data_IF_088491902077
#
_entry.id   IF_088491902077
#
_cell.length_a   1.000
_cell.length_b   1.000
_cell.length_c   1.000
_cell.angle_alpha   90.00
_cell.angle_beta   90.00
_cell.angle_gamma   90.00
#
_symmetry.space_group_name_H-M   'P 1'
#
loop_
_entity.id
_entity.type
_entity.pdbx_description
1 polymer ?
#
# COMPACT_ATOMS: atom_id res chain seq x y z
N UNK A 1 15.09 3.40 -4.02
CA UNK A 1 15.10 1.98 -4.58
C UNK A 1 14.18 1.61 -5.50
N UNK A 2 12.88 2.82 -4.86
CA UNK A 2 11.33 2.06 -5.75
C UNK A 2 10.98 3.11 -6.74
N UNK A 3 10.06 3.11 -7.25
CA UNK A 3 9.23 3.71 -7.81
C UNK A 3 7.98 3.59 -8.08
N UNK A 4 7.01 4.40 -7.78
CA UNK A 4 5.62 4.72 -7.69
C UNK A 4 4.22 5.52 -8.88
N UNK A 5 4.09 4.90 -9.14
CA UNK A 5 2.58 5.59 -10.15
C UNK A 5 1.87 5.14 -9.47
N UNK A 6 0.75 6.29 -9.30
CA UNK A 6 -0.39 6.08 -8.44
C UNK A 6 -1.35 7.46 -8.93
N UNK A 7 -2.50 6.81 -8.79
CA UNK A 7 -3.99 7.49 -9.23
C UNK A 7 -4.36 7.41 -7.95
N UNK A 8 -5.17 9.23 -7.47
CA UNK A 8 -5.92 8.94 -6.28
C UNK A 8 -7.22 9.80 -7.12
N UNK A 9 -8.42 9.20 -6.08
CA UNK A 9 -9.98 9.35 -6.29
C UNK A 9 -10.22 9.81 -5.39
N UNK A 10 -10.91 11.33 -5.08
CA UNK A 10 -11.63 11.42 -4.01
C UNK A 10 -12.78 12.00 -4.26
N UNK A 11 -14.20 11.74 -3.36
CA UNK A 11 -15.27 11.67 -3.71
C UNK A 11 -16.17 12.62 -2.28
N UNK A 12 -17.05 13.28 -2.16
CA UNK A 12 -17.69 13.86 -1.62
C UNK A 12 -19.40 13.47 -1.56
N UNK A 13 -19.67 12.73 -1.44
CA UNK A 13 -21.05 12.27 -2.25
C UNK A 13 -22.14 13.22 -1.20
N UNK A 14 -21.65 13.41 0.29
CA UNK A 14 -22.59 14.13 1.18
C UNK A 14 -21.69 14.85 2.02
N UNK A 15 -22.00 15.66 2.44
CA UNK A 15 -21.44 16.74 3.91
C UNK A 15 -20.68 15.61 5.27
N UNK A 16 -21.39 14.87 5.38
CA UNK A 16 -20.72 13.70 6.79
C UNK A 16 -20.06 12.65 5.86
N UNK A 17 -19.70 12.02 4.86
CA UNK A 17 -19.05 10.99 4.31
C UNK A 17 -18.00 11.49 2.86
N UNK A 18 -17.28 11.12 3.05
CA UNK A 18 -15.99 11.40 2.08
C UNK A 18 -15.41 9.94 1.79
N UNK A 19 -15.42 9.65 0.47
CA UNK A 19 -14.60 8.52 -0.23
C UNK A 19 -12.95 8.60 -0.80
N UNK A 20 -12.26 8.02 -0.46
CA UNK A 20 -10.79 8.28 -1.44
C UNK A 20 -10.54 6.59 -1.87
N UNK A 21 -10.20 6.59 -3.33
CA UNK A 21 -9.85 5.49 -3.84
C UNK A 21 -8.08 6.03 -4.34
N UNK A 22 -7.15 5.15 -3.20
CA UNK A 22 -5.96 5.34 -4.04
C UNK A 22 -5.80 3.61 -4.86
N UNK A 23 -4.71 4.18 -5.64
CA UNK A 23 -4.01 2.76 -6.97
C UNK A 23 -2.93 3.25 -7.17
N UNK A 24 -2.21 2.14 -6.91
CA UNK A 24 -0.38 2.36 -6.63
C UNK A 24 0.07 0.89 -7.87
N UNK A 25 0.65 1.68 -8.49
CA UNK A 25 1.90 0.56 -9.26
C UNK A 25 3.44 0.90 -9.01
N UNK A 26 3.84 -0.06 -8.10
CA UNK A 26 5.15 -0.29 -7.56
C UNK A 26 6.25 -1.24 -8.88
N UNK A 27 7.51 -0.22 -8.86
CA UNK A 27 8.61 -1.22 -9.40
C UNK A 27 9.95 -0.94 -8.78
N UNK A 28 10.86 -1.81 -8.70
CA UNK A 28 12.18 -1.02 -8.26
C UNK A 28 12.28 -0.42 -9.47
N UNK A 29 13.18 0.58 -9.00
CA UNK A 29 14.01 1.90 -9.91
C UNK A 29 15.07 1.51 -10.79
N UNK A 30 15.56 0.12 -10.16
CA UNK A 30 16.55 -0.73 -11.09
C UNK A 30 16.91 -2.09 -10.82
N UNK A 31 16.93 -3.31 -11.74
CA UNK A 31 16.80 -4.12 -11.85
C UNK A 31 18.17 -5.21 -10.72
N UNK A 32 18.87 -3.87 -9.96
CA UNK A 32 20.19 -4.66 -8.97
C UNK A 32 19.63 -4.20 -7.69
N UNK A 33 18.49 -3.03 -7.46
CA UNK A 33 18.28 -3.42 -6.37
C UNK A 33 16.92 -4.19 -5.44
N UNK A 34 17.08 -3.94 -4.23
CA UNK A 34 15.86 -4.46 -3.74
C UNK A 34 14.58 -3.97 -2.96
N UNK A 35 13.52 -3.99 -2.47
CA UNK A 35 12.98 -3.58 -1.69
C UNK A 35 13.52 -3.27 0.01
N UNK A 36 12.63 -2.41 0.71
CA UNK A 36 13.45 -2.08 1.91
C UNK A 36 12.19 -2.19 3.00
N UNK A 37 12.24 -2.89 4.10
CA UNK A 37 11.43 -2.95 5.18
C UNK A 37 11.34 -1.59 5.80
N UNK A 38 10.10 -1.24 7.13
CA UNK A 38 9.96 0.21 7.54
C UNK A 38 10.91 0.72 8.63
N UNK A 39 12.02 -0.18 8.87
CA UNK A 39 13.27 -0.08 9.23
C UNK A 39 14.64 0.12 8.73
N UNK A 40 14.86 0.45 7.29
CA UNK A 40 15.36 0.62 6.00
C UNK A 40 16.77 -0.63 5.99
N UNK A 41 15.93 -2.07 6.56
CA UNK A 41 16.58 -3.13 5.96
C UNK A 41 16.57 -3.96 4.84
N UNK A 42 17.21 -4.19 4.10
CA UNK A 42 16.57 -5.04 2.98
C UNK A 42 15.97 -6.25 3.00
N UNK A 43 14.48 -6.06 2.01
CA UNK A 43 13.97 -7.02 2.55
C UNK A 43 14.36 -8.09 2.62
N UNK A 44 14.27 -9.48 3.30
CA UNK A 44 14.41 -11.03 3.58
C UNK A 44 15.88 -11.03 3.75
N UNK A 45 16.18 -10.05 4.00
CA UNK A 45 18.10 -9.90 4.51
C UNK A 45 18.62 -9.87 2.42
N UNK A 46 17.82 -9.91 1.88
CA UNK A 46 18.61 -10.12 0.34
C UNK A 46 19.38 -8.99 0.06
N UNK A 47 20.51 -9.07 -0.97
CA UNK A 47 21.06 -8.35 -1.36
C UNK A 47 21.12 -7.67 -2.90
N UNK A 48 22.45 -6.91 -3.39
CA UNK A 48 22.21 -5.99 -4.27
C UNK A 48 22.25 -7.33 -4.94
N UNK A 49 21.62 -6.98 -6.85
CA UNK A 49 21.54 -7.78 -7.77
C UNK A 49 20.95 -9.37 -7.52
N UNK A 50 20.09 -9.53 -6.84
CA UNK A 50 19.24 -10.71 -6.23
C UNK A 50 17.85 -10.83 -7.00
N UNK A 51 17.11 -9.93 -7.56
CA UNK A 51 15.90 -9.48 -8.05
C UNK A 51 15.58 -10.16 -9.42
N UNK A 52 14.63 -11.09 -8.98
CA UNK A 52 14.24 -11.80 -10.31
C UNK A 52 13.64 -11.10 -11.02
N UNK A 53 13.14 -10.02 -11.01
CA UNK A 53 12.02 -8.90 -11.57
C UNK A 53 12.01 -7.54 -11.42
N UNK A 54 11.32 -6.43 -11.76
CA UNK A 54 10.78 -4.92 -10.89
C UNK A 54 10.33 -5.15 -10.96
N UNK A 55 9.02 -5.77 -11.08
CA UNK A 55 7.75 -5.77 -10.52
C UNK A 55 7.61 -6.36 -9.58
N UNK A 56 7.37 -5.19 -8.53
CA UNK A 56 6.17 -5.36 -7.40
C UNK A 56 5.04 -5.68 -7.07
N UNK A 57 4.22 -5.17 -7.60
CA UNK A 57 2.71 -5.18 -7.73
C UNK A 57 2.22 -3.82 -7.83
N UNK A 58 0.93 -3.98 -7.34
CA UNK A 58 0.17 -2.95 -7.14
C UNK A 58 -0.89 -3.15 -5.52
N UNK A 59 -1.80 -2.12 -5.77
CA UNK A 59 -2.31 -2.07 -4.47
C UNK A 59 -3.71 -0.99 -4.96
N UNK A 60 -5.01 -1.59 -3.95
CA UNK A 60 -5.73 -0.70 -4.21
C UNK A 60 -6.39 -0.14 -2.52
N UNK A 61 -5.52 1.45 -2.16
CA UNK A 61 -6.51 1.45 -1.08
C UNK A 61 -7.77 2.00 -1.17
N UNK A 62 -8.88 1.44 -0.35
CA UNK A 62 -9.72 2.41 0.08
C UNK A 62 -10.52 2.76 1.22
N UNK A 63 -10.40 4.38 1.45
CA UNK A 63 -11.02 4.76 3.11
C UNK A 63 -12.16 5.59 2.78
N UNK A 64 -13.10 5.09 3.76
CA UNK A 64 -14.11 6.08 3.91
C UNK A 64 -14.14 6.72 5.20
N UNK A 65 -14.37 8.02 5.36
CA UNK A 65 -14.44 9.25 6.41
C UNK A 65 -16.09 9.48 6.75
N UNK A 66 -16.19 9.19 7.76
CA UNK A 66 -18.15 9.53 8.54
C UNK A 66 -17.55 10.40 9.29
N UNK A 67 -17.93 12.07 8.95
CA UNK A 67 -18.09 12.59 10.02
C UNK A 67 -19.38 13.11 10.94
N UNK A 68 -19.46 12.11 12.15
CA UNK A 68 -20.64 12.49 12.61
C UNK A 68 -21.43 14.36 13.24
N UNK A 69 -20.14 14.76 13.70
CA UNK A 69 -19.94 16.07 14.57
C UNK A 69 -18.90 16.86 13.91
N UNK A 70 -18.67 17.70 14.68
CA UNK A 70 -17.32 18.42 14.49
C UNK A 70 -16.30 17.77 15.50
N UNK A 71 -16.96 16.96 16.52
CA UNK A 71 -15.88 16.46 17.42
C UNK A 71 -15.70 15.35 17.28
N UNK A 72 -17.13 14.60 16.20
CA UNK A 72 -15.98 13.12 16.67
C UNK A 72 -16.53 12.61 14.85
N UNK A 73 -15.59 11.96 14.10
CA UNK A 73 -14.99 11.05 12.91
C UNK A 73 -15.28 9.75 13.35
N UNK A 74 -15.46 8.77 12.37
CA UNK A 74 -15.18 7.69 11.79
C UNK A 74 -14.29 7.56 10.81
N UNK A 75 -13.16 6.17 10.86
CA UNK A 75 -12.76 6.25 9.54
C UNK A 75 -12.36 4.47 9.58
N UNK A 76 -13.01 4.42 8.46
CA UNK A 76 -12.99 2.41 7.49
C UNK A 76 -11.81 2.51 6.65
N UNK A 77 -10.57 1.79 6.59
CA UNK A 77 -9.61 1.74 5.46
C UNK A 77 -9.18 0.21 5.43
N UNK A 78 -9.60 0.05 4.10
CA UNK A 78 -9.24 -1.48 3.06
C UNK A 78 -8.18 -1.56 2.14
N UNK A 79 -7.53 -2.26 2.68
CA UNK A 79 -6.01 -2.32 1.19
C UNK A 79 -5.97 -3.38 1.16
N UNK A 80 -5.79 -3.32 -0.48
CA UNK A 80 -5.32 -4.68 -1.07
C UNK A 80 -4.20 -4.68 -2.42
N UNK A 81 -3.17 -5.53 -1.87
CA UNK A 81 -1.64 -5.37 -2.67
C UNK A 81 -1.40 -6.54 -2.94
N UNK A 82 -1.57 -6.61 -4.41
CA UNK A 82 -1.63 -7.82 -5.58
C UNK A 82 -0.37 -7.91 -6.09
N UNK A 83 0.74 -9.21 -5.43
CA UNK A 83 1.80 -9.42 -5.62
C UNK A 83 2.44 -9.55 -6.71
N UNK A 84 3.23 -8.68 -7.52
CA UNK A 84 3.85 -8.54 -8.48
C UNK A 84 4.97 -9.67 -8.86
N UNK A 85 5.52 -9.73 -10.11
CA UNK A 85 6.26 -10.98 -10.44
C UNK A 85 7.60 -11.22 -9.57
N UNK A 86 7.80 -9.97 -8.89
CA UNK A 86 9.10 -10.17 -8.35
C UNK A 86 9.01 -11.22 -7.28
N UNK A 87 8.17 -11.17 -6.64
CA UNK A 87 7.52 -11.97 -4.94
C UNK A 87 7.78 -13.41 -5.98
N UNK A 88 7.38 -13.83 -7.01
CA UNK A 88 7.70 -15.08 -7.52
C UNK A 88 8.84 -15.52 -8.10
N UNK A 89 9.53 -14.49 -8.68
CA UNK A 89 11.11 -14.76 -9.40
C UNK A 89 12.13 -14.61 -8.71
N UNK A 90 11.80 -13.88 -7.83
CA UNK A 90 12.86 -13.64 -6.56
C UNK A 90 13.23 -14.73 -5.74
N UNK A 91 14.77 -15.47 -5.46
CA UNK A 91 15.35 -16.63 -4.74
C UNK A 91 14.91 -15.88 -3.42
N UNK A 92 14.48 -16.45 -2.16
CA UNK A 92 14.68 -16.17 -0.15
C UNK A 92 13.64 -15.21 -0.37
N UNK A 93 12.56 -14.72 -0.95
CA UNK A 93 11.70 -14.34 -0.70
C UNK A 93 10.11 -15.02 0.05
N UNK A 94 9.95 -14.55 1.59
CA UNK A 94 9.45 -15.91 2.15
C UNK A 94 7.81 -15.81 1.48
N UNK A 95 7.06 -15.20 0.99
CA UNK A 95 6.38 -15.03 0.59
C UNK A 95 6.03 -14.44 -0.84
N UNK A 96 5.20 -14.98 -1.87
CA UNK A 96 4.73 -14.75 -3.06
C UNK A 96 3.10 -14.19 -3.11
N UNK A 97 2.22 -14.23 -2.15
CA UNK A 97 0.84 -13.71 -2.63
C UNK A 97 0.32 -12.78 -2.16
N UNK A 98 -0.93 -12.29 -2.45
CA UNK A 98 -1.30 -10.95 -2.32
C UNK A 98 -1.38 -10.60 -0.48
N UNK A 99 -1.35 -9.55 -0.04
CA UNK A 99 -1.73 -9.06 0.92
C UNK A 99 -3.23 -8.08 1.27
N UNK A 100 -3.60 -8.50 2.45
CA UNK A 100 -4.84 -7.20 2.74
C UNK A 100 -4.58 -6.46 3.78
N UNK A 101 -5.22 -5.78 4.38
CA UNK A 101 -5.08 -4.71 5.74
C UNK A 101 -6.04 -4.19 5.92
N UNK A 102 -6.97 -4.34 6.85
CA UNK A 102 -8.62 -3.75 7.03
C UNK A 102 -8.14 -2.34 8.53
N UNK A 103 -8.87 -1.64 8.77
CA UNK A 103 -8.57 -1.23 10.02
C UNK A 103 -9.92 0.16 10.10
N UNK A 104 -10.22 0.18 11.57
CA UNK A 104 -10.71 1.29 11.89
C UNK A 104 -10.58 2.30 12.72
N UNK A 105 -10.92 4.17 12.70
CA UNK A 105 -10.45 4.87 13.74
C UNK A 105 -11.25 5.39 13.92
N UNK A 106 -12.17 5.91 14.81
CA UNK A 106 -12.38 6.67 15.74
C UNK A 106 -11.88 7.88 16.25
N UNK A 107 -11.92 9.36 16.11
CA UNK A 107 -11.42 10.66 16.68
C UNK A 107 -12.40 11.09 17.53
N UNK A 108 -11.96 11.46 18.45
CA UNK A 108 -12.88 12.55 19.76
C UNK A 108 -12.20 13.33 19.56
N UNK A 109 -12.57 15.03 19.85
CA UNK A 109 -12.19 16.16 20.12
C UNK A 109 -13.07 16.69 21.45
N UNK A 110 -12.29 17.22 22.19
CA UNK A 110 -13.07 17.69 23.65
C UNK A 110 -12.74 19.41 23.59
#
# INVERSE_FOLDING_TARGET
NLNDLNVRWNCQPTESLELRVHYHYFTLANDTDVPYNTNMTPFAGLGANTSGSSDLGHEIDLLATLTLSERLKFQLGYSHFFAGAYYRTTAGVPHSGDARFFYTQMTLEF
#
